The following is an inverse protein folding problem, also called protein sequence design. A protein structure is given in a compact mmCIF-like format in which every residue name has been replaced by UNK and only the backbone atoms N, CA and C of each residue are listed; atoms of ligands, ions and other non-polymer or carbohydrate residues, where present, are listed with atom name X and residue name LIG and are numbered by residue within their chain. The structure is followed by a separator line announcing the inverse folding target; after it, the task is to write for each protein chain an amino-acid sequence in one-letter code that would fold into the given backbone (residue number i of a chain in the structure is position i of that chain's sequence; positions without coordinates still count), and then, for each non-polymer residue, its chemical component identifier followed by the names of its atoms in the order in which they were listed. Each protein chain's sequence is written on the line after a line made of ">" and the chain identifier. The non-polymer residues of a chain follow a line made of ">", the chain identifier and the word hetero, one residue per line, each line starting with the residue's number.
data_IF_864196585824
#
_entry.id   IF_864196585824
#
_cell.length_a   1.000
_cell.length_b   1.000
_cell.length_c   1.000
_cell.angle_alpha   90.00
_cell.angle_beta   90.00
_cell.angle_gamma   90.00
#
_symmetry.space_group_name_H-M   'P 1'
#
loop_
_entity.id
_entity.type
_entity.pdbx_description
1 polymer ?
#
# COMPACT_ATOMS: atom_id res chain seq x y z
N UNK A 1 34.88 27.62 73.84
CA UNK A 1 33.48 27.10 74.64
C UNK A 1 32.33 27.61 74.16
N UNK A 2 32.25 26.64 73.35
CA UNK A 2 30.79 25.65 73.48
C UNK A 2 29.39 26.37 73.84
N UNK A 3 28.77 25.71 73.01
CA UNK A 3 27.29 25.83 72.90
C UNK A 3 26.02 26.94 72.69
N UNK A 4 24.69 26.56 71.76
CA UNK A 4 24.36 25.50 71.05
C UNK A 4 22.53 25.93 70.91
N UNK A 5 22.53 26.00 69.91
CA UNK A 5 20.83 25.55 69.43
C UNK A 5 19.29 26.88 69.12
N UNK A 6 19.19 26.51 68.04
CA UNK A 6 17.67 27.14 67.56
C UNK A 6 17.08 28.23 67.49
N UNK A 7 16.26 28.42 66.85
CA UNK A 7 14.57 28.63 66.64
C UNK A 7 14.75 28.33 64.72
N UNK A 8 13.52 27.45 64.42
CA UNK A 8 12.68 27.31 63.23
C UNK A 8 12.19 28.43 62.64
N UNK A 9 12.14 28.26 61.41
CA UNK A 9 10.73 29.14 60.70
C UNK A 9 11.04 28.29 59.74
N UNK A 10 9.75 27.99 59.07
CA UNK A 10 9.01 27.02 57.96
C UNK A 10 9.10 27.72 56.62
N UNK A 11 9.78 27.33 55.81
CA UNK A 11 9.05 26.91 54.26
C UNK A 11 8.18 27.98 53.93
N UNK A 12 8.36 27.68 52.74
CA UNK A 12 7.61 27.85 51.16
C UNK A 12 8.64 27.23 49.96
N UNK A 13 8.45 25.93 50.07
CA UNK A 13 9.46 25.75 48.33
C UNK A 13 8.01 25.75 47.37
N UNK A 14 7.89 26.29 46.71
CA UNK A 14 7.47 25.99 44.94
C UNK A 14 8.28 25.01 44.59
N UNK A 15 6.78 24.02 44.54
CA UNK A 15 6.63 22.80 43.97
C UNK A 15 6.43 22.96 42.48
N UNK A 16 7.65 22.99 42.08
CA UNK A 16 6.88 23.06 40.27
C UNK A 16 6.42 21.50 39.69
N UNK A 17 5.76 21.28 39.24
CA UNK A 17 4.65 20.24 38.75
C UNK A 17 5.13 20.14 37.10
N UNK A 18 5.92 19.54 37.20
CA UNK A 18 6.55 18.75 35.40
C UNK A 18 4.89 17.92 35.28
N UNK A 19 4.16 18.65 34.90
CA UNK A 19 3.55 17.58 34.12
C UNK A 19 4.09 17.15 32.75
N UNK A 20 4.63 15.78 33.23
CA UNK A 20 4.65 14.89 32.04
C UNK A 20 3.50 14.58 30.97
N UNK A 21 3.56 15.44 29.91
CA UNK A 21 2.58 14.92 28.78
C UNK A 21 2.98 13.49 28.57
N UNK A 22 2.25 12.72 29.15
CA UNK A 22 2.68 11.22 28.51
C UNK A 22 2.25 11.53 26.89
N UNK A 23 2.84 11.34 26.02
CA UNK A 23 2.62 11.11 24.70
C UNK A 23 1.58 10.03 24.18
N UNK A 24 1.08 10.41 23.63
CA UNK A 24 -0.34 9.92 23.43
C UNK A 24 0.33 8.76 22.06
N UNK A 25 -0.24 7.23 22.88
CA UNK A 25 0.51 5.92 22.11
C UNK A 25 -0.34 5.88 20.87
N UNK A 26 0.31 5.95 19.88
CA UNK A 26 -0.32 6.16 18.79
C UNK A 26 -0.80 4.53 18.38
N UNK A 27 -2.49 4.17 18.48
CA UNK A 27 -2.83 3.57 18.05
C UNK A 27 -3.00 3.27 16.50
N UNK A 28 -3.29 2.11 15.66
CA UNK A 28 -3.20 1.82 14.61
C UNK A 28 -4.26 0.28 14.48
N UNK A 29 -5.43 0.44 13.98
CA UNK A 29 -6.09 -0.30 14.23
C UNK A 29 -6.21 -1.06 12.54
N UNK A 30 -6.14 -2.36 12.30
CA UNK A 30 -6.44 -2.59 10.84
C UNK A 30 -7.56 -3.86 10.51
N UNK A 31 -8.29 -3.59 10.16
CA UNK A 31 -9.20 -4.82 9.75
C UNK A 31 -8.78 -4.97 7.85
N UNK A 32 -8.43 -6.25 8.27
CA UNK A 32 -7.63 -7.04 6.54
C UNK A 32 -9.15 -7.61 5.91
N UNK A 33 -10.32 -7.55 6.60
CA UNK A 33 -11.83 -8.31 6.37
C UNK A 33 -11.56 -8.96 5.14
N UNK A 34 -10.58 -9.52 5.02
CA UNK A 34 -10.34 -11.05 4.83
C UNK A 34 -11.75 -12.47 4.58
N UNK A 35 -11.35 -12.70 6.28
CA UNK A 35 -12.29 -14.11 6.68
C UNK A 35 -13.30 -13.47 8.28
N UNK A 36 -12.58 -12.81 8.71
CA UNK A 36 -12.49 -12.21 9.91
C UNK A 36 -13.11 -10.70 10.28
N UNK A 37 -14.10 -10.48 10.82
CA UNK A 37 -14.22 -8.86 11.33
C UNK A 37 -13.57 -8.39 12.65
N UNK A 38 -12.75 -9.27 13.14
CA UNK A 38 -11.45 -8.74 14.29
C UNK A 38 -10.43 -7.80 13.17
N UNK A 39 -10.22 -7.09 13.83
CA UNK A 39 -8.37 -6.37 13.62
C UNK A 39 -7.56 -6.89 14.03
N UNK A 40 -6.29 -6.80 13.43
CA UNK A 40 -4.88 -7.41 13.56
C UNK A 40 -4.99 -7.40 14.53
N UNK A 41 -4.84 -7.07 15.85
CA UNK A 41 -4.52 -7.27 16.94
C UNK A 41 -5.71 -7.88 17.93
N UNK A 42 -6.94 -8.17 17.17
CA UNK A 42 -7.86 -8.91 18.19
C UNK A 42 -8.98 -8.57 19.49
N UNK A 43 -8.52 -6.84 19.11
CA UNK A 43 -9.12 -5.84 20.31
C UNK A 43 -10.44 -5.36 19.53
N UNK A 44 -10.50 -4.87 18.77
CA UNK A 44 -11.94 -4.15 17.73
C UNK A 44 -12.28 -4.99 16.86
N UNK A 45 -13.05 -5.80 17.62
CA UNK A 45 -14.17 -7.38 16.81
C UNK A 45 -15.61 -6.40 16.42
N UNK A 46 -15.53 -6.66 15.10
CA UNK A 46 -16.73 -6.40 14.60
C UNK A 46 -17.72 -7.52 14.21
N UNK A 47 -19.00 -6.98 14.18
CA UNK A 47 -20.77 -7.97 13.97
C UNK A 47 -21.03 -7.31 12.47
N UNK A 48 -20.97 -8.02 11.45
CA UNK A 48 -21.80 -8.27 10.62
C UNK A 48 -23.49 -7.96 10.66
N UNK A 49 -23.90 -6.58 10.20
CA UNK A 49 -25.46 -6.47 10.30
C UNK A 49 -26.13 -6.99 9.04
N UNK A 50 -27.60 -7.55 9.02
CA UNK A 50 -27.99 -7.79 8.19
C UNK A 50 -27.60 -8.94 7.16
N UNK A 51 -26.73 -9.52 7.48
CA UNK A 51 -26.79 -10.53 6.64
C UNK A 51 -25.50 -10.20 5.42
N UNK A 52 -24.90 -9.25 5.72
CA UNK A 52 -23.26 -8.43 5.62
C UNK A 52 -22.63 -10.27 5.20
N UNK A 53 -21.49 -10.39 4.06
CA UNK A 53 -21.11 -11.48 3.76
C UNK A 53 -19.28 -10.95 3.17
N UNK A 54 -18.18 -11.36 2.88
CA UNK A 54 -17.43 -11.50 2.23
C UNK A 54 -16.88 -11.75 0.51
N UNK A 55 -16.86 -11.36 -0.27
CA UNK A 55 -16.05 -11.77 -1.78
C UNK A 55 -14.86 -12.00 -1.85
N UNK A 56 -14.31 -12.48 -2.78
CA UNK A 56 -13.13 -12.82 -3.03
C UNK A 56 -12.69 -12.34 -4.36
N UNK A 57 -11.44 -11.69 -4.82
CA UNK A 57 -10.61 -11.50 -5.82
C UNK A 57 -10.98 -12.11 -7.27
N UNK A 58 -11.60 -11.53 -8.49
CA UNK A 58 -11.61 -12.15 -9.84
C UNK A 58 -11.05 -11.11 -10.64
N UNK A 59 -10.47 -11.48 -11.82
CA UNK A 59 -9.81 -10.69 -13.12
C UNK A 59 -11.05 -9.57 -13.12
N UNK A 60 -12.34 -9.81 -12.91
CA UNK A 60 -12.86 -8.85 -13.60
C UNK A 60 -13.32 -7.64 -12.46
N UNK A 61 -12.77 -8.41 -11.13
CA UNK A 61 -12.96 -7.23 -9.69
C UNK A 61 -11.66 -7.30 -9.13
N UNK A 62 -10.67 -7.21 -9.95
CA UNK A 62 -9.11 -7.14 -9.59
C UNK A 62 -8.26 -7.03 -8.54
N UNK A 63 -9.25 -6.34 -7.04
CA UNK A 63 -8.30 -5.42 -6.20
C UNK A 63 -9.35 -6.13 -5.29
N UNK A 64 -8.81 -6.76 -4.25
CA UNK A 64 -9.47 -7.20 -3.04
C UNK A 64 -8.11 -7.18 -2.32
N UNK A 65 -6.53 -6.57 -2.03
CA UNK A 65 -5.46 -6.72 -1.84
C UNK A 65 -5.20 -8.43 -1.94
N UNK A 66 -4.80 -9.11 -0.85
CA UNK A 66 -4.31 -9.96 -0.39
C UNK A 66 -5.36 -11.24 -0.13
N UNK A 67 -6.74 -11.75 -0.45
CA UNK A 67 -7.57 -12.08 -0.36
C UNK A 67 -9.11 -11.61 -0.59
N UNK A 68 -10.00 -11.56 0.74
CA UNK A 68 -11.35 -11.46 0.55
C UNK A 68 -11.90 -10.17 1.09
N UNK A 69 -12.61 -9.29 0.94
CA UNK A 69 -13.40 -8.52 1.42
C UNK A 69 -14.40 -8.52 1.70
N UNK A 70 -15.65 -7.14 2.58
CA UNK A 70 -16.41 -7.28 2.91
C UNK A 70 -17.35 -6.80 1.96
N UNK A 71 -18.74 -7.47 1.52
CA UNK A 71 -19.57 -7.34 0.29
C UNK A 71 -21.00 -6.77 1.19
N UNK A 72 -21.42 -5.33 0.74
CA UNK A 72 -22.23 -4.72 0.92
C UNK A 72 -23.57 -4.58 -0.27
N UNK A 73 -24.66 -4.61 0.38
CA UNK A 73 -26.02 -4.02 -0.14
C UNK A 73 -26.36 -2.97 0.15
N UNK A 74 -26.56 -1.83 0.09
CA UNK A 74 -27.24 -0.82 0.21
C UNK A 74 -28.62 -1.26 1.10
N UNK A 75 -29.30 -2.07 -0.35
CA UNK A 75 -30.73 -2.20 -0.03
C UNK A 75 -31.37 -3.04 1.02
N UNK A 76 -30.38 -3.82 1.43
CA UNK A 76 -30.41 -4.76 2.80
C UNK A 76 -30.21 -3.90 4.04
N UNK A 77 -29.62 -2.41 3.56
CA UNK A 77 -28.96 -2.06 4.69
C UNK A 77 -27.69 -2.99 5.53
N UNK A 78 -26.91 -3.59 4.85
CA UNK A 78 -25.81 -3.72 5.06
C UNK A 78 -24.57 -2.54 5.40
N UNK A 79 -23.81 -3.55 6.66
CA UNK A 79 -23.07 -2.73 7.44
C UNK A 79 -22.16 -4.06 7.93
N UNK A 80 -20.69 -3.20 8.69
CA UNK A 80 -20.26 -4.25 9.52
C UNK A 80 -20.14 -2.92 11.18
N UNK A 81 -20.45 -3.34 12.49
CA UNK A 81 -20.40 -2.58 13.34
C UNK A 81 -19.49 -2.93 14.42
N UNK A 82 -18.71 -1.99 14.88
CA UNK A 82 -17.81 -2.18 16.02
C UNK A 82 -18.26 -1.60 17.55
N UNK A 83 -19.29 -2.44 18.22
CA UNK A 83 -19.68 -1.32 19.45
C UNK A 83 -18.66 -1.21 20.62
N UNK A 84 -17.80 -1.81 20.43
CA UNK A 84 -17.08 -1.73 21.86
C UNK A 84 -15.52 -2.35 21.39
N UNK A 85 -14.07 -2.44 22.16
CA UNK A 85 -14.32 -0.92 22.85
C UNK A 85 -14.41 0.41 21.52
N UNK A 86 -14.66 1.80 22.65
CA UNK A 86 -14.85 2.74 22.07
C UNK A 86 -13.29 3.50 21.66
N UNK A 87 -13.21 3.94 20.27
CA UNK A 87 -11.85 4.25 19.81
C UNK A 87 -11.90 5.77 20.23
N UNK A 88 -11.41 6.73 21.15
CA UNK A 88 -11.41 7.90 21.51
C UNK A 88 -10.30 8.57 20.64
N UNK A 89 -11.14 9.71 19.64
CA UNK A 89 -10.73 10.30 18.35
C UNK A 89 -10.92 12.05 19.01
N UNK A 90 -11.36 12.47 20.35
CA UNK A 90 -11.83 13.29 20.81
C UNK A 90 -10.81 14.26 20.68
N UNK A 91 -10.82 15.42 20.36
CA UNK A 91 -9.80 16.54 19.87
C UNK A 91 -8.03 15.83 19.56
N UNK A 92 -8.11 14.66 18.61
CA UNK A 92 -6.67 14.04 18.38
C UNK A 92 -6.46 14.45 16.67
N UNK A 93 -5.65 14.07 16.17
CA UNK A 93 -5.17 13.59 14.76
C UNK A 93 -5.24 12.85 14.56
N UNK A 94 -5.84 11.83 13.54
CA UNK A 94 -6.19 10.89 13.37
C UNK A 94 -6.31 10.77 11.38
N UNK A 95 -6.01 9.35 11.03
CA UNK A 95 -6.48 9.16 10.01
C UNK A 95 -7.49 7.56 9.52
N UNK A 96 -8.17 7.78 8.38
CA UNK A 96 -8.70 6.73 7.95
C UNK A 96 -8.73 6.23 6.75
N UNK A 97 -8.23 5.12 6.58
CA UNK A 97 -7.52 4.65 5.22
C UNK A 97 -8.53 3.47 4.59
N UNK A 98 -9.02 3.27 3.23
CA UNK A 98 -9.35 1.60 2.94
C UNK A 98 -9.66 1.89 1.25
N UNK A 99 -9.81 0.57 1.24
CA UNK A 99 -9.92 0.61 -0.48
C UNK A 99 -11.75 0.17 -0.52
N UNK A 100 -12.28 0.57 -1.73
CA UNK A 100 -13.55 0.63 -1.83
C UNK A 100 -13.70 0.34 -3.48
N UNK A 101 -14.91 0.11 -3.80
CA UNK A 101 -15.68 -0.49 -5.06
C UNK A 101 -16.79 -0.37 -5.02
N UNK A 102 -17.72 0.51 -5.57
CA UNK A 102 -19.16 0.65 -5.79
C UNK A 102 -19.76 -0.42 -7.24
N UNK A 103 -20.79 -0.93 -6.75
CA UNK A 103 -21.06 -1.70 -7.74
C UNK A 103 -22.11 -1.55 -8.59
N UNK A 104 -22.78 -0.15 -8.02
CA UNK A 104 -23.74 0.45 -8.36
C UNK A 104 -23.10 2.21 -9.07
N UNK A 105 -23.44 2.74 -9.37
CA UNK A 105 -23.25 3.95 -10.01
C UNK A 105 -23.36 5.23 -9.00
N UNK A 106 -22.74 5.92 -8.04
CA UNK A 106 -22.93 6.25 -7.11
C UNK A 106 -23.90 7.87 -7.68
N UNK A 107 -24.86 7.82 -6.41
CA UNK A 107 -26.11 8.71 -5.92
C UNK A 107 -26.26 9.20 -4.88
N UNK A 108 -26.75 9.99 -4.25
CA UNK A 108 -26.96 10.70 -2.71
C UNK A 108 -25.55 10.09 -2.04
N UNK A 109 -25.56 9.34 -0.13
CA UNK A 109 -25.02 9.61 0.06
C UNK A 109 -24.44 7.70 0.02
N UNK A 110 -23.26 7.66 0.10
CA UNK A 110 -22.92 6.13 -0.26
C UNK A 110 -21.43 6.30 1.17
N UNK A 111 -21.80 5.59 2.77
CA UNK A 111 -21.48 5.62 4.01
C UNK A 111 -20.12 5.01 3.81
N UNK A 112 -19.22 4.91 4.29
CA UNK A 112 -17.77 4.42 4.36
C UNK A 112 -17.24 3.35 5.46
N UNK A 113 -17.42 4.72 6.41
CA UNK A 113 -16.39 4.83 7.92
C UNK A 113 -17.23 5.73 8.33
N UNK A 114 -18.06 5.70 9.86
CA UNK A 114 -18.59 6.47 10.81
C UNK A 114 -18.44 5.83 12.30
N UNK A 115 -18.27 6.89 12.89
CA UNK A 115 -18.63 7.02 14.10
C UNK A 115 -19.33 8.41 14.82
N UNK A 116 -20.64 8.08 15.44
CA UNK A 116 -21.39 9.18 16.01
C UNK A 116 -21.35 9.09 17.50
N UNK A 117 -22.01 10.07 18.00
CA UNK A 117 -22.33 10.16 19.53
C UNK A 117 -23.79 10.96 19.58
N UNK A 118 -23.56 11.86 18.39
CA UNK A 118 -25.23 12.79 18.66
C UNK A 118 -25.23 13.69 16.96
N UNK A 119 -26.27 12.98 16.59
CA UNK A 119 -26.48 13.03 14.66
C UNK A 119 -26.93 14.33 14.64
N UNK A 120 -27.23 15.10 15.62
CA UNK A 120 -27.35 17.05 15.43
C UNK A 120 -26.36 17.71 15.93
N UNK A 121 -25.42 17.17 16.74
CA UNK A 121 -24.85 18.32 17.18
C UNK A 121 -23.36 18.46 16.59
N UNK A 122 -23.22 19.72 16.55
CA UNK A 122 -22.19 19.57 15.44
C UNK A 122 -20.91 19.54 16.26
N UNK A 123 -19.68 18.95 15.25
CA UNK A 123 -18.46 18.37 15.31
C UNK A 123 -18.47 16.98 16.48
N UNK A 124 -19.80 16.35 16.40
CA UNK A 124 -19.88 15.10 17.13
C UNK A 124 -20.00 13.37 16.13
N UNK A 125 -20.42 13.31 14.72
CA UNK A 125 -20.35 12.87 14.29
C UNK A 125 -19.51 12.57 13.01
N UNK A 126 -18.37 11.86 13.51
CA UNK A 126 -17.28 11.65 12.10
C UNK A 126 -18.14 10.95 11.12
N UNK A 127 -17.74 11.28 9.73
CA UNK A 127 -18.24 10.31 8.81
C UNK A 127 -17.65 10.62 7.59
N UNK A 128 -16.93 9.35 6.81
CA UNK A 128 -16.81 9.16 5.43
C UNK A 128 -17.13 8.65 4.41
N UNK A 129 -17.67 9.01 3.59
CA UNK A 129 -18.35 8.57 2.62
C UNK A 129 -18.64 9.34 1.14
N UNK A 130 -18.86 8.34 0.22
CA UNK A 130 -18.94 9.07 -1.26
C UNK A 130 -20.41 10.02 -1.59
N UNK A 131 -20.25 11.37 -1.69
CA UNK A 131 -21.88 12.08 -2.06
C UNK A 131 -21.72 12.33 -3.26
N UNK A 132 -23.02 11.99 -4.09
CA UNK A 132 -22.85 12.13 -5.37
C UNK A 132 -21.79 11.57 -6.14
N UNK A 133 -21.09 12.38 -6.34
CA UNK A 133 -19.89 11.39 -6.82
C UNK A 133 -18.49 12.00 -6.69
N UNK A 134 -18.47 12.39 -5.38
CA UNK A 134 -17.08 13.10 -4.76
C UNK A 134 -17.14 12.67 -3.55
N UNK A 135 -15.72 12.50 -3.30
CA UNK A 135 -15.48 11.90 -1.46
C UNK A 135 -15.99 13.26 -0.82
N UNK A 136 -16.45 12.68 0.45
CA UNK A 136 -17.24 13.53 1.58
C UNK A 136 -16.78 13.46 2.99
N UNK A 137 -16.24 14.03 4.15
CA UNK A 137 -16.41 13.86 5.12
C UNK A 137 -16.08 15.21 5.99
N UNK A 138 -16.57 14.83 7.37
CA UNK A 138 -16.37 15.94 8.22
C UNK A 138 -16.86 15.32 9.74
N UNK A 139 -17.38 16.22 10.72
CA UNK A 139 -17.64 15.66 11.96
C UNK A 139 -19.00 16.51 12.29
N UNK A 140 -20.12 16.66 11.31
CA UNK A 140 -21.44 17.62 11.13
C UNK A 140 -20.94 18.81 11.29
N UNK A 141 -21.82 19.54 10.17
CA UNK A 141 -21.21 21.34 9.81
C UNK A 141 -19.92 21.29 9.72
N UNK A 142 -18.98 20.96 9.82
CA UNK A 142 -17.65 20.88 10.02
C UNK A 142 -17.18 19.91 8.75
N UNK A 143 -17.16 19.91 7.76
CA UNK A 143 -17.09 18.97 6.15
C UNK A 143 -16.26 19.48 5.28
N UNK A 144 -15.63 18.44 5.02
CA UNK A 144 -15.08 18.92 3.28
C UNK A 144 -15.15 17.93 2.56
N UNK A 145 -15.33 18.13 1.52
CA UNK A 145 -15.92 17.72 -0.11
C UNK A 145 -14.49 17.69 -0.84
N UNK A 146 -14.64 16.52 -1.65
CA UNK A 146 -13.69 16.28 -2.99
C UNK A 146 -13.81 17.06 -3.86
N UNK A 147 -13.11 17.10 -5.19
CA UNK A 147 -13.18 18.03 -6.03
C UNK A 147 -13.22 16.32 -7.29
N UNK A 148 -12.93 15.47 -7.24
CA UNK A 148 -12.60 13.93 -7.94
C UNK A 148 -14.32 13.70 -7.98
N UNK A 149 -14.06 13.07 -9.18
CA UNK A 149 -15.46 12.24 -9.82
C UNK A 149 -15.06 10.81 -9.58
N UNK A 150 -15.85 10.09 -9.11
CA UNK A 150 -15.59 8.57 -8.34
C UNK A 150 -16.91 7.87 -9.81
N UNK A 151 -16.21 7.03 -10.41
CA UNK A 151 -17.36 6.03 -10.83
C UNK A 151 -17.19 5.12 -10.55
N UNK A 152 -18.46 4.37 -10.86
CA UNK A 152 -18.63 2.50 -10.41
C UNK A 152 -17.86 1.50 -11.01
N UNK A 153 -17.79 0.50 -10.52
CA UNK A 153 -16.82 -0.54 -11.11
C UNK A 153 -15.30 -0.43 -11.14
N UNK A 154 -14.72 0.62 -10.36
CA UNK A 154 -13.25 0.81 -10.34
C UNK A 154 -13.60 1.20 -8.50
N UNK A 155 -11.61 0.45 -8.36
CA UNK A 155 -11.34 -0.02 -7.43
C UNK A 155 -11.11 1.42 -6.83
N UNK A 156 -11.27 2.04 -5.68
CA UNK A 156 -10.35 3.32 -4.82
C UNK A 156 -9.76 3.31 -3.83
N UNK A 157 -8.56 3.64 -3.88
CA UNK A 157 -8.17 3.86 -2.32
C UNK A 157 -8.36 5.15 -1.97
N UNK A 158 -8.87 5.10 -0.71
CA UNK A 158 -9.89 6.27 -0.22
C UNK A 158 -8.68 6.65 1.35
N UNK A 159 -8.79 7.90 1.76
CA UNK A 159 -8.22 8.29 2.57
C UNK A 159 -8.95 9.78 3.34
N UNK A 160 -9.24 9.87 4.98
CA UNK A 160 -9.35 11.23 5.40
C UNK A 160 -8.27 11.34 6.73
N UNK A 161 -7.79 12.60 6.36
CA UNK A 161 -6.50 12.66 7.47
C UNK A 161 -7.15 14.08 7.95
N UNK A 162 -7.14 13.71 9.70
CA UNK A 162 -7.95 14.98 10.06
C UNK A 162 -6.10 15.06 11.26
N UNK A 163 -5.29 16.39 10.77
CA UNK A 163 -4.33 16.95 12.22
C UNK A 163 -4.99 18.12 12.74
N UNK A 164 -5.10 17.73 14.06
CA UNK A 164 -5.35 18.50 15.16
C UNK A 164 -4.59 19.77 15.26
N UNK A 165 -3.32 19.55 15.22
CA UNK A 165 -2.52 20.60 15.64
C UNK A 165 -2.79 22.10 14.56
N UNK A 166 -2.35 21.30 13.04
CA UNK A 166 -2.47 22.48 11.87
C UNK A 166 -4.52 22.45 11.96
N UNK A 167 -4.84 21.63 11.98
CA UNK A 167 -6.62 22.15 12.00
C UNK A 167 -6.86 21.70 10.54
N UNK A 168 -6.33 20.98 9.99
CA UNK A 168 -6.42 20.78 8.43
C UNK A 168 -7.22 18.95 8.39
N UNK A 169 -8.48 18.87 8.39
CA UNK A 169 -8.72 17.92 6.96
C UNK A 169 -8.34 17.83 5.68
N UNK A 170 -8.13 16.43 5.52
CA UNK A 170 -7.32 16.13 3.85
C UNK A 170 -8.15 15.20 3.48
N UNK A 171 -8.80 15.10 2.84
CA UNK A 171 -9.25 14.28 1.76
C UNK A 171 -8.07 13.54 0.46
N UNK A 172 -7.97 11.97 0.18
CA UNK A 172 -6.62 11.49 -0.47
C UNK A 172 -7.71 10.80 -1.45
N UNK A 173 -7.21 10.72 -2.43
CA UNK A 173 -8.20 9.58 -3.80
C UNK A 173 -6.94 9.12 -4.16
N UNK A 174 -6.66 7.56 -4.23
CA UNK A 174 -5.77 7.03 -4.97
C UNK A 174 -4.01 7.50 -4.44
N UNK A 175 -3.92 7.65 -3.20
CA UNK A 175 -2.70 8.45 -2.79
C UNK A 175 -2.39 9.48 -2.87
N UNK A 176 -3.53 10.55 -3.57
CA UNK A 176 -2.69 11.35 -4.21
C UNK A 176 -4.03 12.53 -3.08
N UNK A 177 -3.70 14.05 -2.75
CA UNK A 177 -4.56 14.96 -2.26
C UNK A 177 -6.01 15.31 -3.45
N UNK A 178 -7.30 15.29 -2.60
CA UNK A 178 -8.35 15.64 -3.66
C UNK A 178 -8.60 17.37 -3.05
N UNK A 179 -8.58 17.26 -1.62
CA UNK A 179 -9.36 18.05 -1.33
C UNK A 179 -8.36 18.39 0.23
N UNK A 180 -8.02 19.72 0.57
CA UNK A 180 -7.98 20.41 1.89
C UNK A 180 -8.82 21.12 2.60
N UNK A 181 -9.22 21.05 3.83
CA UNK A 181 -9.63 22.44 4.52
C UNK A 181 -8.74 23.19 5.70
N UNK A 182 -8.59 24.41 5.70
CA UNK A 182 -8.06 24.79 7.24
C UNK A 182 -8.95 24.92 8.24
N UNK A 183 -8.51 25.69 8.96
CA UNK A 183 -8.98 26.45 10.53
C UNK A 183 -10.44 25.37 10.47
N UNK A 184 -10.51 23.68 10.54
CA UNK A 184 -11.55 23.14 10.91
C UNK A 184 -11.54 22.80 12.38
N UNK A 185 -12.92 22.98 12.83
CA UNK A 185 -13.17 22.35 14.44
C UNK A 185 -12.61 21.07 15.22
N UNK A 186 -12.29 20.73 15.71
CA UNK A 186 -11.98 19.72 16.49
C UNK A 186 -13.15 18.77 16.39
N UNK A 187 -12.79 17.63 16.28
CA UNK A 187 -13.62 16.16 16.20
C UNK A 187 -13.91 16.56 18.19
N UNK A 188 -15.35 16.18 18.65
CA UNK A 188 -15.92 15.85 19.84
C UNK A 188 -16.15 15.06 20.10
N UNK A 189 -16.51 14.13 19.86
CA UNK A 189 -17.32 13.32 19.71
C UNK A 189 -16.40 11.86 20.90
N UNK A 190 -17.11 12.09 21.87
CA UNK A 190 -16.64 11.01 22.85
C UNK A 190 -17.35 9.81 23.50
N UNK A 191 -18.00 9.33 22.52
CA UNK A 191 -18.39 7.81 22.15
C UNK A 191 -19.04 7.42 21.53
N UNK A 192 -19.55 6.32 20.80
CA UNK A 192 -20.15 6.20 19.69
C UNK A 192 -19.72 4.69 19.19
N UNK A 193 -20.22 3.68 18.30
CA UNK A 193 -19.77 2.53 17.54
C UNK A 193 -19.08 2.93 16.21
N UNK A 194 -17.88 2.25 15.82
CA UNK A 194 -17.40 2.29 14.52
C UNK A 194 -18.31 1.65 13.85
N UNK A 195 -18.50 2.21 12.61
CA UNK A 195 -19.71 1.56 11.56
C UNK A 195 -18.74 1.69 9.62
N UNK A 196 -18.41 0.19 9.75
CA UNK A 196 -17.99 0.34 8.60
C UNK A 196 -19.04 -0.12 7.08
N UNK A 197 -18.58 0.48 6.55
CA UNK A 197 -19.73 0.05 5.13
C UNK A 197 -21.60 1.20 5.47
N UNK A 198 -21.31 1.72 6.38
CA UNK A 198 -22.46 2.84 6.76
C UNK A 198 -22.19 3.85 7.54
N UNK A 199 -22.71 4.98 7.45
CA UNK A 199 -22.53 6.16 8.12
C UNK A 199 -23.88 7.16 8.60
N UNK A 200 -23.93 8.07 9.70
CA UNK A 200 -24.91 8.66 10.04
C UNK A 200 -24.96 10.00 9.78
N UNK A 201 -25.14 10.81 9.33
CA UNK A 201 -25.56 12.09 8.26
C UNK A 201 -26.44 12.80 8.76
N UNK A 202 -26.61 13.55 9.72
CA UNK A 202 -28.08 13.68 10.58
C UNK A 202 -28.95 12.49 11.01
N UNK A 203 -30.26 12.56 10.65
CA UNK A 203 -30.78 11.40 11.33
C UNK A 203 -30.72 10.16 9.79
N UNK A 204 -30.02 10.19 9.00
CA UNK A 204 -30.07 9.61 7.77
C UNK A 204 -29.20 8.65 8.07
N UNK A 205 -29.17 7.17 8.10
CA UNK A 205 -28.23 6.30 7.94
C UNK A 205 -28.00 5.83 6.29
N UNK A 206 -26.98 6.33 6.17
CA UNK A 206 -26.36 5.91 4.74
C UNK A 206 -25.51 4.75 4.32
N UNK A 207 -25.51 3.42 3.75
CA UNK A 207 -25.51 2.53 3.62
C UNK A 207 -24.60 2.36 2.22
N UNK A 208 -23.28 1.86 1.96
CA UNK A 208 -22.57 1.52 1.26
C UNK A 208 -23.16 0.59 -0.19
N UNK A 209 -23.04 0.47 -1.06
CA UNK A 209 -23.16 -0.49 -2.14
C UNK A 209 -22.25 -1.20 -3.12
N UNK A 210 -21.63 -2.19 -2.73
CA UNK A 210 -20.57 -2.79 -3.39
C UNK A 210 -19.83 -3.41 -1.76
N UNK A 211 -17.79 -2.92 -2.43
CA UNK A 211 -16.78 -3.77 -1.73
C UNK A 211 -16.13 -2.59 -0.55
N UNK A 212 -15.67 -2.92 0.01
CA UNK A 212 -15.03 -1.97 1.07
C UNK A 212 -13.90 -3.12 1.51
N UNK A 213 -12.43 -2.91 1.59
CA UNK A 213 -11.35 -3.76 2.01
C UNK A 213 -10.15 -3.43 2.85
N UNK A 214 -9.34 -3.94 3.47
CA UNK A 214 -8.25 -3.35 4.20
C UNK A 214 -8.42 -1.60 4.87
N UNK A 215 -9.55 -1.76 5.84
CA UNK A 215 -9.68 -0.11 6.32
C UNK A 215 -8.77 -0.12 7.67
N UNK A 216 -8.07 0.34 7.80
CA UNK A 216 -7.45 0.92 8.66
C UNK A 216 -7.43 2.63 9.42
N UNK A 217 -7.59 2.67 10.56
CA UNK A 217 -7.46 3.65 11.26
C UNK A 217 -6.31 4.08 12.37
N UNK A 218 -5.68 5.26 12.00
CA UNK A 218 -4.83 5.65 12.88
C UNK A 218 -5.21 6.66 13.76
N UNK A 219 -4.65 6.29 14.76
CA UNK A 219 -4.35 7.89 16.07
C UNK A 219 -3.23 8.86 15.52
N UNK A 220 -2.60 9.51 14.41
CA UNK A 220 -2.04 10.19 14.03
C UNK A 220 -2.90 10.81 12.90
N UNK A 221 -2.48 11.92 12.35
CA UNK A 221 -2.01 12.40 11.30
C UNK A 221 -1.00 11.76 10.18
N UNK A 222 -1.74 11.00 9.62
CA UNK A 222 -0.65 10.52 8.13
C UNK A 222 0.13 11.76 7.31
N UNK A 223 1.30 11.63 6.94
CA UNK A 223 1.96 11.95 5.68
C UNK A 223 1.33 11.90 4.40
N UNK A 224 1.61 12.52 3.34
CA UNK A 224 1.08 12.40 2.28
C UNK A 224 2.29 11.28 1.78
N UNK A 225 2.72 11.37 1.66
CA UNK A 225 3.88 10.18 1.16
C UNK A 225 3.80 8.51 1.99
N UNK A 226 3.03 8.94 3.44
CA UNK A 226 2.20 7.31 3.82
C UNK A 226 1.11 6.84 2.94
N UNK A 227 0.48 8.28 2.74
CA UNK A 227 -1.19 7.82 2.01
C UNK A 227 -1.02 7.45 0.95
N UNK A 228 0.69 7.82 -0.26
CA UNK A 228 0.58 7.62 -1.42
C UNK A 228 1.24 5.97 -1.23
N UNK A 229 2.15 5.54 -0.33
CA UNK A 229 2.61 4.59 -0.21
C UNK A 229 1.19 2.92 -0.06
N UNK A 230 0.61 3.91 0.95
CA UNK A 230 -0.52 2.50 1.15
C UNK A 230 -1.10 2.54 -0.19
N UNK A 231 -1.72 3.26 -0.80
CA UNK A 231 -2.30 3.40 -2.09
C UNK A 231 -1.98 2.83 -3.07
N UNK A 232 -0.39 2.57 -3.20
CA UNK A 232 0.58 1.93 -4.74
C UNK A 232 1.37 1.62 -4.43
N UNK A 233 1.63 1.07 -3.27
CA UNK A 233 2.79 0.28 -3.07
C UNK A 233 2.04 -1.29 -3.07
N UNK A 234 2.27 -1.66 -4.17
CA UNK A 234 1.73 -2.93 -4.29
C UNK A 234 2.17 -4.63 -4.22
N UNK A 235 3.34 -4.82 -3.92
CA UNK A 235 4.52 -5.14 -2.69
C UNK A 235 5.62 -4.89 -2.56
N UNK A 236 6.43 -5.40 -1.27
CA UNK A 236 7.59 -4.94 -1.04
C UNK A 236 8.24 -6.60 -0.04
N UNK A 237 9.39 -7.03 -0.43
CA UNK A 237 10.02 -7.94 -0.10
C UNK A 237 11.39 -7.86 0.48
N UNK A 238 11.67 -7.75 1.89
CA UNK A 238 13.12 -7.14 2.05
C UNK A 238 14.30 -8.78 2.46
N UNK A 239 13.30 -9.52 2.51
CA UNK A 239 14.03 -10.49 2.89
C UNK A 239 14.78 -11.07 4.09
N UNK A 240 14.24 -10.20 4.27
CA UNK A 240 14.71 -10.03 6.17
C UNK A 240 14.52 -11.65 7.68
N UNK A 241 14.96 -12.01 8.09
CA UNK A 241 14.31 -12.91 9.40
C UNK A 241 13.46 -11.98 10.20
N UNK A 242 12.29 -12.57 10.75
CA UNK A 242 12.02 -14.23 10.80
C UNK A 242 10.77 -14.53 10.03
N UNK A 243 10.40 -13.87 8.68
CA UNK A 243 9.38 -14.07 7.99
C UNK A 243 9.81 -13.57 6.25
N UNK A 244 11.28 -13.90 5.86
CA UNK A 244 11.89 -13.46 4.78
C UNK A 244 10.91 -14.09 3.66
N UNK A 245 9.75 -14.17 3.65
CA UNK A 245 8.91 -14.41 2.16
C UNK A 245 7.68 -13.71 2.29
N UNK A 246 7.67 -12.80 3.36
CA UNK A 246 6.41 -11.98 3.77
C UNK A 246 6.57 -10.98 2.95
N UNK A 247 5.36 -10.29 2.14
CA UNK A 247 5.06 -9.18 1.84
C UNK A 247 4.96 -8.34 3.10
N UNK A 248 6.05 -7.77 3.26
CA UNK A 248 6.27 -6.00 4.19
C UNK A 248 5.17 -4.73 3.65
N UNK A 249 4.95 -5.27 1.94
CA UNK A 249 3.93 -3.90 1.63
C UNK A 249 2.68 -4.00 2.90
N UNK A 250 1.46 -3.49 1.87
CA UNK A 250 0.29 -3.35 2.41
C UNK A 250 -0.81 -4.33 2.02
N UNK A 251 -0.11 -5.04 1.21
CA UNK A 251 -1.40 -5.70 0.38
C UNK A 251 -1.27 -7.73 1.18
N UNK A 252 -0.14 -7.70 1.82
CA UNK A 252 -0.21 -9.20 1.96
C UNK A 252 0.46 -10.07 1.07
N UNK A 253 0.53 -10.18 -0.13
CA UNK A 253 0.71 -10.82 -1.31
C UNK A 253 2.22 -12.30 -0.69
N UNK A 254 2.22 -12.76 0.27
CA UNK A 254 3.22 -13.26 0.26
C UNK A 254 3.50 -14.27 -0.75
N UNK A 255 5.45 -14.68 -0.85
CA UNK A 255 5.62 -15.13 -1.61
C UNK A 255 5.90 -16.77 -0.90
N UNK A 256 6.44 -17.71 -1.79
CA UNK A 256 6.99 -18.80 -1.83
C UNK A 256 8.13 -18.92 -2.51
N UNK A 257 9.32 -19.73 -2.23
CA UNK A 257 10.44 -20.19 -2.78
C UNK A 257 10.86 -21.48 -3.18
N UNK A 258 11.92 -22.29 -4.34
CA UNK A 258 11.92 -23.28 -4.55
C UNK A 258 13.85 -22.82 -4.77
N UNK A 259 14.40 -23.68 -3.84
CA UNK A 259 15.68 -23.91 -3.75
C UNK A 259 16.46 -22.79 -3.85
N UNK A 260 15.89 -21.62 -3.19
CA UNK A 260 16.54 -20.46 -3.09
C UNK A 260 17.15 -20.04 -1.78
N UNK A 261 17.75 -19.13 -0.77
CA UNK A 261 18.35 -19.04 0.55
C UNK A 261 18.45 -18.27 0.86
N UNK A 262 18.38 -17.72 1.95
CA UNK A 262 18.69 -16.23 2.68
C UNK A 262 20.31 -16.24 3.05
N UNK A 263 20.84 -15.35 2.77
CA UNK A 263 22.21 -14.76 2.95
C UNK A 263 22.31 -13.43 3.67
N UNK A 264 23.30 -12.87 4.08
CA UNK A 264 23.96 -11.68 4.32
C UNK A 264 23.28 -10.68 2.70
N UNK A 265 22.51 -9.75 2.82
CA UNK A 265 21.87 -8.78 2.02
C UNK A 265 22.93 -7.58 2.10
N UNK A 266 22.32 -6.34 0.83
CA UNK A 266 22.65 -5.30 0.92
C UNK A 266 21.93 -4.35 2.52
N UNK A 267 20.99 -5.04 2.39
CA UNK A 267 20.57 -4.05 3.67
C UNK A 267 19.99 -5.89 4.21
N UNK A 268 20.65 -5.86 5.97
CA UNK A 268 20.68 -7.16 6.41
C UNK A 268 20.76 -8.58 5.97
N UNK A 269 19.79 -9.06 5.12
CA UNK A 269 19.93 -10.18 4.77
C UNK A 269 18.56 -10.28 3.13
N UNK A 270 19.31 -11.07 2.37
CA UNK A 270 18.41 -11.32 1.00
C UNK A 270 18.64 -12.81 0.44
N UNK A 271 17.66 -13.01 -0.50
CA UNK A 271 17.64 -13.70 -1.00
C UNK A 271 18.75 -14.49 -2.60
N UNK A 272 19.21 -15.30 -2.46
CA UNK A 272 20.30 -16.00 -3.52
C UNK A 272 19.64 -17.39 -4.28
N UNK A 273 19.74 -16.93 -5.91
CA UNK A 273 19.74 -17.79 -7.01
C UNK A 273 20.83 -18.42 -7.14
N UNK A 274 20.51 -19.80 -7.63
CA UNK A 274 21.56 -21.01 -8.34
C UNK A 274 21.60 -21.26 -9.57
N UNK A 275 20.25 -20.47 -10.09
CA UNK A 275 20.34 -20.57 -11.87
C UNK A 275 18.66 -21.13 -11.53
N UNK A 276 18.84 -21.93 -12.85
CA UNK A 276 17.25 -22.56 -12.95
C UNK A 276 17.00 -23.32 -12.29
N UNK A 277 17.49 -23.69 -11.26
CA UNK A 277 17.00 -24.37 -10.02
C UNK A 277 16.22 -24.10 -8.57
N UNK A 278 16.72 -22.31 -9.14
CA UNK A 278 16.31 -21.85 -8.03
C UNK A 278 15.13 -20.72 -7.93
N UNK A 279 14.07 -20.24 -7.76
CA UNK A 279 12.74 -18.99 -7.84
C UNK A 279 12.46 -19.06 -6.73
N UNK A 280 12.11 -17.81 -6.96
CA UNK A 280 10.47 -17.09 -5.92
C UNK A 280 9.28 -16.71 -6.57
N UNK A 281 8.35 -16.53 -6.00
CA UNK A 281 7.29 -15.96 -6.76
C UNK A 281 6.24 -15.51 -5.70
N UNK A 282 5.36 -14.75 -6.07
CA UNK A 282 4.35 -13.94 -5.09
C UNK A 282 3.06 -14.21 -6.01
N UNK A 283 1.55 -14.08 -5.77
CA UNK A 283 0.80 -14.02 -6.28
C UNK A 283 -0.26 -12.63 -5.69
N UNK A 284 -0.97 -12.11 -6.69
CA UNK A 284 -1.60 -10.75 -6.34
C UNK A 284 -1.95 -9.51 -7.27
N UNK A 285 -0.67 -9.50 -7.97
CA UNK A 285 0.12 -8.54 -8.96
C UNK A 285 -1.07 -8.14 -10.09
N UNK A 286 -2.00 -7.21 -9.66
CA UNK A 286 -3.22 -6.71 -10.79
C UNK A 286 -3.11 -5.67 -12.01
N UNK A 287 -2.08 -4.71 -11.14
CA UNK A 287 -1.78 -3.89 -11.74
C UNK A 287 -0.19 -2.89 -12.46
N UNK A 288 0.46 -4.20 -12.11
CA UNK A 288 1.71 -4.42 -13.01
C UNK A 288 1.40 -4.45 -14.59
N UNK A 289 3.38 -4.89 -14.64
CA UNK A 289 3.33 -4.69 -16.37
C UNK A 289 2.42 -5.89 -16.57
N UNK A 290 1.86 -5.87 -17.87
CA UNK A 290 0.94 -7.30 -18.51
C UNK A 290 -0.08 -7.94 -17.90
N UNK A 291 -0.86 -7.05 -16.75
CA UNK A 291 -1.45 -7.59 -15.68
C UNK A 291 -2.75 -7.66 -15.97
N UNK A 292 -3.60 -7.26 -15.16
CA UNK A 292 -5.53 -6.87 -15.82
C UNK A 292 -5.49 -6.03 -17.04
N UNK A 293 -5.02 -4.65 -16.42
CA UNK A 293 -5.26 -3.59 -17.40
C UNK A 293 -4.18 -3.23 -18.32
N UNK A 294 -4.76 -2.87 -19.04
CA UNK A 294 -3.45 -2.34 -20.41
C UNK A 294 -3.06 -1.01 -20.34
N UNK A 295 -1.67 -0.97 -20.52
CA UNK A 295 -1.08 0.26 -20.14
C UNK A 295 -0.89 1.29 -18.94
N UNK A 296 -1.35 0.60 -17.70
CA UNK A 296 -1.32 0.69 -16.27
C UNK A 296 0.38 1.58 -16.05
N UNK A 297 0.38 2.39 -15.33
CA UNK A 297 2.12 2.56 -14.82
C UNK A 297 2.01 1.61 -14.16
N UNK A 298 3.43 1.54 -13.72
CA UNK A 298 4.45 0.63 -12.58
C UNK A 298 5.71 0.81 -12.42
N UNK A 299 6.01 0.75 -11.26
CA UNK A 299 7.50 0.40 -11.15
C UNK A 299 8.21 -0.60 -10.68
N UNK A 300 9.69 -1.23 -10.62
CA UNK A 300 10.07 -2.83 -10.11
C UNK A 300 11.40 -1.64 -9.96
N UNK A 301 11.24 -1.97 -8.33
CA UNK A 301 13.55 -1.67 -7.95
C UNK A 301 13.43 -2.78 -7.13
N UNK A 302 14.99 -2.91 -7.33
CA UNK A 302 15.34 -3.97 -6.52
C UNK A 302 16.93 -3.76 -6.36
N UNK A 303 18.02 -4.28 -5.48
CA UNK A 303 19.28 -4.59 -5.28
C UNK A 303 19.26 -5.70 -5.84
N UNK A 304 20.70 -6.11 -6.51
CA UNK A 304 20.91 -7.19 -7.04
C UNK A 304 22.67 -7.05 -7.07
N UNK A 305 23.03 -8.59 -7.18
CA UNK A 305 24.35 -8.94 -6.65
C UNK A 305 24.58 -10.24 -7.18
N UNK A 306 24.94 -10.04 -8.95
CA UNK A 306 25.39 -11.30 -9.37
C UNK A 306 26.43 -12.08 -8.94
N UNK A 307 26.67 -13.58 -9.36
CA UNK A 307 27.53 -14.31 -9.08
C UNK A 307 27.94 -14.48 -10.54
N UNK A 308 27.28 -14.68 -11.20
CA UNK A 308 27.20 -15.30 -13.00
C UNK A 308 27.33 -13.89 -13.84
N UNK A 309 27.84 -13.67 -14.54
CA UNK A 309 27.04 -12.71 -16.25
C UNK A 309 26.51 -13.28 -17.06
N UNK A 310 26.20 -14.31 -17.32
CA UNK A 310 25.56 -14.98 -17.86
C UNK A 310 24.20 -14.55 -18.27
N UNK A 311 23.60 -14.77 -19.78
CA UNK A 311 22.61 -14.27 -19.87
C UNK A 311 21.64 -14.49 -18.83
N UNK A 312 20.54 -14.30 -18.76
CA UNK A 312 19.72 -14.03 -17.59
C UNK A 312 18.43 -13.78 -17.06
N UNK A 313 17.47 -14.35 -16.46
CA UNK A 313 16.29 -13.61 -16.16
C UNK A 313 16.18 -13.45 -14.68
N UNK A 314 16.03 -12.09 -14.51
CA UNK A 314 15.66 -11.87 -12.76
C UNK A 314 14.51 -11.61 -12.29
N UNK A 315 13.88 -11.09 -13.02
CA UNK A 315 12.43 -10.81 -11.98
C UNK A 315 12.13 -10.76 -13.93
N UNK A 316 10.59 -11.87 -13.62
CA UNK A 316 9.60 -12.01 -14.87
C UNK A 316 7.95 -12.00 -13.91
N UNK A 317 6.93 -12.03 -14.89
CA UNK A 317 5.84 -12.06 -14.64
C UNK A 317 5.00 -13.18 -15.04
N UNK A 318 4.00 -13.34 -15.10
CA UNK A 318 3.26 -14.39 -15.43
C UNK A 318 1.86 -14.71 -14.89
N UNK A 319 0.82 -15.12 -15.80
CA UNK A 319 -0.65 -15.30 -15.34
C UNK A 319 -0.82 -16.95 -15.00
N UNK A 320 0.38 -17.82 -15.00
CA UNK A 320 -0.11 -18.77 -14.97
C UNK A 320 1.42 -19.15 -14.16
N UNK A 321 1.54 -20.70 -13.43
CA UNK A 321 2.53 -21.48 -13.05
C UNK A 321 2.71 -22.78 -14.21
N UNK A 322 2.21 -22.58 -14.92
CA UNK A 322 1.96 -23.74 -15.90
C UNK A 322 2.16 -23.65 -17.59
N UNK A 323 2.44 -22.52 -17.65
CA UNK A 323 1.90 -22.19 -18.91
C UNK A 323 3.34 -21.27 -19.42
N UNK A 324 3.74 -21.17 -20.69
CA UNK A 324 5.33 -20.21 -21.62
C UNK A 324 4.34 -18.78 -21.38
N UNK A 325 3.56 -18.18 -20.97
CA UNK A 325 2.77 -17.18 -20.74
C UNK A 325 3.08 -15.92 -19.66
N UNK A 326 4.35 -15.93 -19.82
CA UNK A 326 5.13 -15.37 -19.01
C UNK A 326 6.06 -14.42 -19.65
N UNK A 327 6.50 -13.09 -19.18
CA UNK A 327 7.53 -12.12 -19.79
C UNK A 327 8.50 -11.75 -18.32
N UNK A 328 9.52 -11.78 -19.44
CA UNK A 328 10.74 -11.37 -18.88
C UNK A 328 11.06 -10.00 -19.11
N UNK A 329 10.84 -9.30 -17.36
CA UNK A 329 10.78 -8.09 -17.47
C UNK A 329 12.01 -7.62 -17.18
N UNK A 330 12.82 -8.32 -16.76
CA UNK A 330 14.19 -7.21 -16.00
C UNK A 330 15.37 -9.08 -16.26
N UNK A 331 16.42 -8.51 -16.50
CA UNK A 331 17.52 -9.47 -16.47
C UNK A 331 19.06 -9.49 -17.01
N UNK A 332 19.99 -10.25 -17.29
CA UNK A 332 21.38 -10.03 -17.82
C UNK A 332 21.10 -10.49 -19.25
N UNK A 333 22.05 -9.47 -19.90
CA UNK A 333 22.74 -10.23 -21.42
C UNK A 333 23.90 -10.00 -21.56
N UNK A 334 24.68 -11.07 -22.02
CA UNK A 334 26.11 -11.20 -22.38
C UNK A 334 26.15 -11.86 -23.58
N UNK A 335 27.15 -10.74 -24.58
CA UNK A 335 27.79 -11.79 -25.81
C UNK A 335 28.93 -12.67 -25.44
N UNK A 336 29.38 -12.33 -24.24
CA UNK A 336 30.91 -13.56 -24.33
C UNK A 336 30.67 -14.17 -23.01
N UNK A 337 29.68 -14.25 -22.00
CA UNK A 337 29.11 -14.85 -20.89
C UNK A 337 29.85 -14.10 -19.86
N UNK A 338 31.11 -13.12 -20.17
CA UNK A 338 31.93 -12.50 -19.34
C UNK A 338 31.58 -11.04 -18.96
N UNK A 339 31.09 -10.39 -19.99
CA UNK A 339 30.82 -8.93 -19.61
C UNK A 339 29.14 -9.02 -19.79
N UNK A 340 28.53 -8.75 -18.54
CA UNK A 340 27.19 -8.60 -18.56
C UNK A 340 26.50 -7.40 -18.73
N UNK A 341 25.39 -6.65 -19.32
CA UNK A 341 24.69 -5.31 -19.20
C UNK A 341 23.21 -5.82 -18.42
N UNK A 342 22.54 -4.91 -17.65
CA UNK A 342 21.38 -4.93 -17.36
C UNK A 342 20.65 -4.84 -18.35
N UNK A 343 19.64 -5.39 -18.40
CA UNK A 343 18.07 -5.19 -19.39
C UNK A 343 17.09 -5.30 -19.07
N UNK A 344 16.28 -4.41 -19.20
CA UNK A 344 14.84 -4.83 -19.26
C UNK A 344 14.17 -4.52 -21.00
N UNK A 345 12.80 -4.91 -20.66
CA UNK A 345 12.47 -5.12 -22.00
C UNK A 345 10.63 -5.65 -21.81
N UNK A 346 10.06 -5.15 -22.23
CA UNK A 346 9.07 -5.48 -22.88
C UNK A 346 8.51 -7.16 -23.20
N UNK A 347 7.15 -7.38 -23.69
CA UNK A 347 6.72 -8.83 -23.85
C UNK A 347 7.81 -9.54 -24.91
N UNK A 348 9.14 -8.77 -26.05
CA UNK A 348 9.77 -8.63 -26.86
C UNK A 348 10.13 -7.76 -27.00
N UNK A 349 9.28 -6.37 -27.15
CA UNK A 349 9.81 -4.86 -27.31
C UNK A 349 8.94 -4.20 -26.30
N UNK A 350 9.33 -3.00 -25.88
CA UNK A 350 10.88 -2.20 -26.27
C UNK A 350 11.91 -2.96 -25.45
N UNK A 351 12.95 -2.52 -25.48
CA UNK A 351 14.15 -3.07 -24.81
C UNK A 351 14.95 -2.09 -24.62
N UNK A 352 15.52 -1.92 -23.43
CA UNK A 352 16.77 -1.19 -22.93
C UNK A 352 18.03 -1.67 -23.03
N UNK A 353 19.09 -1.91 -23.38
CA UNK A 353 20.35 -2.48 -23.07
C UNK A 353 20.90 -1.35 -22.20
N UNK A 354 21.26 -1.63 -20.92
CA UNK A 354 21.87 -0.99 -20.01
C UNK A 354 23.54 -0.70 -19.99
N UNK A 355 23.78 -0.64 -19.01
CA UNK A 355 25.34 -0.43 -18.92
C UNK A 355 25.68 -1.83 -17.91
N UNK A 356 27.19 -1.98 -18.11
CA UNK A 356 27.76 -3.00 -17.53
C UNK A 356 27.84 -2.77 -16.48
N UNK A 357 27.97 -4.35 -15.72
CA UNK A 357 27.77 -4.85 -14.51
C UNK A 357 28.44 -5.17 -13.89
N UNK A 358 29.47 -5.10 -12.90
CA UNK A 358 30.61 -6.46 -11.95
C UNK A 358 29.69 -7.67 -11.13
N UNK A 359 30.43 -8.98 -10.95
CA UNK A 359 30.13 -9.62 -10.55
C UNK A 359 30.12 -9.20 -8.65
N UNK A 360 29.84 -9.97 -7.92
CA UNK A 360 30.43 -9.45 -6.32
C UNK A 360 29.92 -8.42 -5.71
N UNK A 361 28.98 -7.25 -6.95
CA UNK A 361 28.82 -6.01 -6.34
C UNK A 361 27.61 -5.88 -6.61
N UNK A 362 26.97 -5.60 -5.13
CA UNK A 362 25.60 -4.66 -4.83
C UNK A 362 25.08 -2.88 -6.32
N UNK A 363 24.11 -3.76 -7.24
CA UNK A 363 23.99 -2.63 -8.18
C UNK A 363 22.21 -2.56 -8.10
N UNK A 364 21.84 -1.32 -7.79
CA UNK A 364 20.35 -0.91 -7.53
C UNK A 364 19.67 -0.96 -8.73
N UNK A 365 18.55 -1.29 -8.95
CA UNK A 365 18.45 -1.25 -10.50
C UNK A 365 16.62 -0.93 -10.45
N UNK A 366 16.19 -0.34 -11.02
CA UNK A 366 14.64 0.41 -11.12
C UNK A 366 14.16 0.31 -13.00
N UNK A 367 13.16 -0.16 -13.08
CA UNK A 367 12.38 0.14 -13.96
C UNK A 367 11.08 0.54 -13.60
N UNK A 368 10.51 1.21 -14.35
CA UNK A 368 9.70 2.30 -14.48
C UNK A 368 8.61 2.64 -15.55
N UNK A 369 7.22 2.22 -15.86
CA UNK A 369 6.52 2.42 -17.05
C UNK A 369 5.24 3.38 -16.68
N UNK A 370 5.40 3.93 -17.67
CA UNK A 370 4.18 5.00 -17.71
C UNK A 370 3.76 5.09 -19.37
N UNK A 371 2.31 4.97 -20.26
CA UNK A 371 1.97 5.15 -21.46
C UNK A 371 2.72 6.54 -22.10
N UNK A 372 2.99 7.21 -21.20
CA UNK A 372 3.81 8.55 -21.80
C UNK A 372 5.30 8.30 -21.61
N UNK A 373 5.77 7.78 -20.64
CA UNK A 373 7.35 7.58 -21.10
C UNK A 373 7.67 6.29 -21.48
N UNK A 374 7.36 5.05 -21.57
CA UNK A 374 6.96 3.97 -21.83
C UNK A 374 8.05 3.38 -20.61
N UNK A 375 8.62 2.46 -21.37
CA UNK A 375 9.79 1.77 -20.31
C UNK A 375 11.07 2.92 -20.24
N UNK A 376 11.40 3.26 -18.98
CA UNK A 376 12.24 3.95 -18.16
C UNK A 376 13.28 2.82 -17.36
N UNK A 377 14.61 2.99 -17.59
CA UNK A 377 15.88 2.18 -16.93
C UNK A 377 16.76 3.46 -15.83
N UNK A 378 16.94 2.57 -15.00
CA UNK A 378 17.99 3.77 -14.03
C UNK A 378 18.77 2.52 -13.08
N UNK A 379 19.86 2.78 -13.04
CA UNK A 379 20.91 2.23 -12.27
C UNK A 379 21.46 3.38 -11.31
N UNK A 380 21.61 2.63 -10.08
CA UNK A 380 21.98 3.29 -9.42
C UNK A 380 21.78 4.41 -8.48
N UNK A 381 20.51 4.83 -9.21
CA UNK A 381 19.63 6.01 -8.34
C UNK A 381 20.15 6.98 -9.64
N UNK A 382 19.84 6.49 -10.67
CA UNK A 382 20.46 7.35 -12.25
C UNK A 382 19.66 7.25 -13.14
N UNK A 383 18.59 8.35 -13.75
CA UNK A 383 18.23 7.67 -15.19
C UNK A 383 19.22 7.03 -16.37
N UNK A 384 19.19 5.56 -16.99
CA UNK A 384 20.17 5.29 -17.79
C UNK A 384 19.44 5.82 -18.96
N UNK A 385 17.83 5.87 -19.30
CA UNK A 385 17.49 5.61 -20.62
C UNK A 385 15.72 5.56 -20.54
N UNK A 386 14.74 5.81 -21.84
CA UNK A 386 14.10 5.48 -21.98
C UNK A 386 13.66 5.28 -23.49
N UNK A 387 12.18 4.58 -23.45
CA UNK A 387 11.71 4.11 -24.34
C UNK A 387 10.81 5.05 -25.66
N UNK A 388 10.31 5.81 -24.47
CA UNK A 388 9.39 6.61 -25.10
C UNK A 388 8.13 6.02 -25.30
N UNK A 389 6.93 7.26 -25.75
CA UNK A 389 5.54 6.18 -25.58
C UNK A 389 5.22 5.01 -25.99
N UNK A 390 4.99 3.79 -25.39
CA UNK A 390 4.28 2.93 -25.60
C UNK A 390 3.57 1.87 -25.21
N UNK A 391 2.41 1.50 -25.76
CA UNK A 391 1.21 0.77 -25.16
C UNK A 391 2.05 -0.62 -25.16
N UNK A 392 1.30 -1.22 -23.95
CA UNK A 392 1.54 -2.29 -23.24
C UNK A 392 0.02 -3.19 -23.20
N UNK A 393 -0.10 -4.27 -24.34
CA UNK A 393 -1.01 -5.37 -24.07
C UNK A 393 -1.27 -5.83 -22.34
N UNK A 394 -2.55 -5.95 -22.19
CA UNK A 394 -2.84 -6.57 -20.85
C UNK A 394 -2.71 -8.19 -21.15
N UNK A 395 -3.18 -8.84 -19.97
CA UNK A 395 -3.26 -10.18 -19.72
C UNK A 395 -4.64 -10.35 -19.51
N UNK A 396 -5.49 -9.61 -19.20
CA UNK A 396 -6.57 -9.82 -17.98
C UNK A 396 -6.52 -10.66 -17.32
N UNK A 397 -5.64 -11.15 -16.69
CA UNK A 397 -5.42 -11.93 -14.92
C UNK A 397 -4.21 -10.96 -14.32
N UNK A 398 -4.67 -11.34 -13.10
CA UNK A 398 -3.88 -11.17 -12.00
C UNK A 398 -3.04 -12.08 -12.05
N UNK A 399 -1.29 -11.40 -12.33
CA UNK A 399 -0.39 -12.09 -12.91
C UNK A 399 0.72 -12.56 -10.90
N UNK A 400 1.43 -13.43 -11.30
CA UNK A 400 2.56 -13.67 -10.06
C UNK A 400 3.77 -12.95 -10.49
N UNK A 401 4.28 -12.20 -9.90
CA UNK A 401 5.61 -11.88 -9.66
C UNK A 401 6.67 -12.86 -9.40
N UNK A 402 7.97 -12.91 -10.08
CA UNK A 402 8.59 -14.40 -10.10
C UNK A 402 9.98 -13.33 -10.05
N UNK A 403 10.70 -13.99 -9.38
CA UNK A 403 12.19 -13.32 -9.33
C UNK A 403 12.93 -14.74 -9.30
N UNK A 404 14.50 -14.44 -10.09
CA UNK A 404 15.00 -15.69 -10.88
C UNK A 404 14.16 -16.17 -11.91
N UNK A 405 14.04 -17.08 -12.53
CA UNK A 405 13.69 -18.18 -13.45
C UNK A 405 12.93 -19.30 -13.08
N UNK A 406 12.07 -18.87 -13.68
CA UNK A 406 10.65 -20.55 -13.18
C UNK A 406 10.23 -21.24 -14.76
N UNK A 407 10.17 -20.28 -15.94
CA UNK A 407 9.69 -20.75 -16.70
C UNK A 407 9.73 -19.85 -17.82
N UNK A 408 10.39 -21.00 -19.07
CA UNK A 408 10.39 -20.49 -20.81
C UNK A 408 9.24 -19.65 -20.95
N UNK A 409 9.37 -18.48 -21.42
CA UNK A 409 8.99 -17.27 -21.67
C UNK A 409 8.91 -16.97 -23.16
N UNK A 410 8.31 -16.17 -24.13
CA UNK A 410 9.28 -15.51 -25.36
C UNK A 410 10.22 -14.97 -24.83
N UNK A 411 11.13 -14.75 -25.63
CA UNK A 411 12.25 -14.11 -25.14
C UNK A 411 13.17 -13.29 -26.27
N UNK A 412 13.82 -12.33 -25.75
CA UNK A 412 14.71 -11.76 -26.88
C UNK A 412 16.27 -11.73 -26.08
N UNK A 413 16.62 -10.54 -25.61
CA UNK A 413 17.52 -10.07 -25.26
C UNK A 413 17.55 -11.12 -23.72
N UNK A 414 16.57 -10.88 -23.08
CA UNK A 414 16.74 -11.53 -21.75
C UNK A 414 16.18 -12.74 -22.08
N UNK A 415 17.05 -14.00 -21.99
CA UNK A 415 17.12 -15.08 -22.54
C UNK A 415 16.39 -15.84 -21.02
N UNK A 416 15.73 -17.30 -21.51
CA UNK A 416 15.16 -18.11 -20.38
C UNK A 416 16.28 -18.76 -19.14
N UNK A 417 17.06 -18.70 -18.84
CA UNK A 417 18.28 -18.83 -17.92
C UNK A 417 18.27 -18.53 -16.67
N UNK A 418 18.59 -19.22 -15.61
CA UNK A 418 18.09 -18.74 -14.06
C UNK A 418 19.17 -17.64 -14.06
N UNK A 419 19.42 -16.81 -13.11
CA UNK A 419 19.82 -15.91 -12.61
C UNK A 419 20.63 -16.60 -11.30
N UNK A 420 21.89 -16.33 -11.06
CA UNK A 420 22.75 -16.24 -10.19
C UNK A 420 23.38 -15.59 -9.62
N UNK A 421 23.12 -15.07 -8.35
CA UNK A 421 23.43 -13.75 -7.57
C UNK A 421 22.63 -14.02 -6.51
N UNK A 422 22.63 -12.67 -5.15
CA UNK A 422 21.55 -12.27 -4.85
C UNK A 422 20.63 -10.98 -5.24
N UNK A 423 19.59 -10.94 -4.34
CA UNK A 423 18.04 -10.37 -4.78
C UNK A 423 17.83 -9.51 -3.48
N UNK A 424 17.52 -8.27 -3.26
CA UNK A 424 17.16 -7.72 -2.36
C UNK A 424 16.61 -6.45 -2.06
N UNK A 425 15.60 -6.10 -1.50
CA UNK A 425 14.96 -4.88 -1.14
C UNK A 425 13.79 -4.91 -2.16
N UNK A 426 13.19 -5.82 -2.75
CA UNK A 426 12.47 -5.63 -3.81
C UNK A 426 11.13 -5.01 -3.63
N UNK A 427 11.09 -3.74 -4.31
CA UNK A 427 9.81 -2.80 -4.27
C UNK A 427 8.90 -2.83 -5.69
N UNK A 428 7.71 -3.48 -5.38
CA UNK A 428 6.31 -3.10 -6.67
C UNK A 428 5.55 -2.05 -6.57
N UNK A 429 5.57 -1.44 -7.02
CA UNK A 429 4.36 -0.25 -7.24
C UNK A 429 3.60 0.06 -8.30
N UNK A 430 2.37 0.40 -8.08
CA UNK A 430 0.70 0.66 -9.07
C UNK A 430 1.08 1.73 -9.86
N UNK A 431 2.07 2.69 -9.73
CA UNK A 431 2.15 3.40 -10.57
C UNK A 431 4.04 3.76 -11.08
N UNK A 432 3.99 5.06 -11.80
CA UNK A 432 5.22 5.39 -12.03
C UNK A 432 5.99 6.49 -10.83
N UNK A 433 7.02 5.78 -10.23
CA UNK A 433 7.80 6.40 -9.07
C UNK A 433 8.64 7.46 -10.09
N UNK A 434 8.80 8.59 -8.96
CA UNK A 434 9.95 9.92 -9.82
C UNK A 434 11.41 9.68 -9.44
N UNK A 435 12.07 10.45 -9.91
CA UNK A 435 13.47 10.00 -9.97
C UNK A 435 13.96 10.14 -8.51
N UNK A 436 13.11 10.99 -8.02
CA UNK A 436 13.55 11.36 -6.69
C UNK A 436 13.74 10.11 -5.70
N UNK A 437 12.16 9.32 -5.85
CA UNK A 437 11.86 8.21 -5.17
C UNK A 437 12.82 7.23 -5.45
N UNK A 438 13.32 7.24 -7.25
CA UNK A 438 14.64 5.67 -7.36
C UNK A 438 15.37 6.50 -6.71
N UNK A 439 15.92 7.34 -6.50
CA UNK A 439 17.28 7.84 -5.92
C UNK A 439 17.45 7.75 -4.53
N UNK A 440 15.90 7.78 -3.82
CA UNK A 440 15.74 7.39 -2.25
C UNK A 440 16.05 6.08 -2.19
N UNK A 441 15.64 5.06 -3.21
CA UNK A 441 15.36 3.89 -2.70
C UNK A 441 17.20 3.06 -2.81
N UNK A 442 17.92 3.67 -3.73
CA UNK A 442 18.94 3.82 -4.52
C UNK A 442 19.93 3.63 -3.29
N UNK A 443 19.77 4.68 -1.92
CA UNK A 443 20.30 5.24 -1.10
C UNK A 443 20.31 4.78 0.11
N UNK A 444 19.65 3.44 0.10
CA UNK A 444 19.33 3.36 1.29
C UNK A 444 20.27 1.85 2.05
#
# INVERSE_FOLDING_TARGET
>A
MMNNWLHSIFDLGVASTVTSTQASTVISIYWCLDTLTSDSSNVYIGTLMNGATYFSTTSSQPFVAYGQGLSLTSSSSQYMTIATPFVDLTYKSFTIETWIFSSAAYSGDSGIFGQCECSSCSNQCLYLLVRGTSLYAGFTLNDISGSSTLAANLWYHVAFVYNYDTKQQILYLNGVQDAIKSSASPYQGVNGSINIGSTLVFTIRNYFNGYIDNVKLTTRAKTANEILTAATLAGYYSFDSPSPYNDNGPNGANGTQNGAVIVSGYVNQAIRFTGSSSYFYAYGFFQVGYAVYASKPFSVALWINPASMTSSTIVQFSWSLTSSRCHNLMGLWSNTGINGQIVVQGWAWPIIIGPFISTGTWTHVSVTYSFTNGLTLYVNGTLFGSTGSVAFSNSGYITYLQLGYMYSCTSNSITNNGYQGSVDEVYIYSREITQAEVSALASV
#
